data_IF_253375270891
#
_entry.id   IF_253375270891
#
_cell.length_a   1.000
_cell.length_b   1.000
_cell.length_c   1.000
_cell.angle_alpha   90.00
_cell.angle_beta   90.00
_cell.angle_gamma   90.00
#
_symmetry.space_group_name_H-M   'P 1'
#
loop_
_entity.id
_entity.type
_entity.pdbx_description
1 polymer ?
#
# COMPACT_ATOMS: atom_id res chain seq x y z
N UNK A 1 11.76 -2.38 1.59
CA UNK A 1 11.35 -3.98 1.85
C UNK A 1 10.48 -4.04 0.48
N UNK A 2 10.07 -5.09 0.48
CA UNK A 2 9.45 -6.15 -0.80
C UNK A 2 7.92 -5.15 -0.98
N UNK A 3 7.84 -4.30 -2.09
CA UNK A 3 6.55 -3.70 -2.09
C UNK A 3 4.96 -4.76 -2.08
N UNK A 4 5.76 -6.21 -2.47
CA UNK A 4 4.85 -7.45 -2.43
C UNK A 4 4.45 -7.71 -1.39
N UNK A 5 4.91 -7.63 -0.14
CA UNK A 5 4.69 -8.07 1.06
C UNK A 5 3.49 -7.28 1.66
N UNK A 6 3.84 -5.79 1.24
CA UNK A 6 2.75 -5.09 1.53
C UNK A 6 1.71 -5.19 1.06
N UNK A 7 1.72 -5.32 -0.17
CA UNK A 7 0.25 -4.87 -1.24
C UNK A 7 0.08 -6.36 -1.04
N UNK A 8 0.39 -7.44 -1.20
CA UNK A 8 -0.75 -8.70 -0.48
C UNK A 8 -1.11 -9.00 0.77
N UNK A 9 -0.61 -8.29 1.84
CA UNK A 9 -1.60 -8.05 3.08
C UNK A 9 -2.41 -7.30 2.67
N UNK A 10 -2.47 -6.40 2.24
CA UNK A 10 -3.40 -4.96 1.96
C UNK A 10 -4.54 -5.74 1.03
N UNK A 11 -4.35 -6.89 0.45
CA UNK A 11 -4.81 -7.60 -0.34
C UNK A 11 -5.76 -8.56 0.55
N UNK A 12 -5.23 -9.24 1.52
CA UNK A 12 -5.84 -10.70 2.04
C UNK A 12 -6.20 -9.75 3.17
N UNK A 13 -6.13 -8.23 3.71
CA UNK A 13 -7.17 -7.36 4.88
C UNK A 13 -8.32 -6.54 4.04
N UNK A 14 -8.15 -5.76 2.71
CA UNK A 14 -9.07 -5.05 2.38
C UNK A 14 -10.38 -6.16 1.60
N UNK A 15 -11.37 -6.14 2.92
CA UNK A 15 -12.77 -6.45 2.37
C UNK A 15 -13.66 -5.52 1.72
N UNK A 16 -13.10 -4.64 0.91
CA UNK A 16 -13.12 -3.47 0.30
C UNK A 16 -13.99 -2.07 1.02
N UNK A 17 -13.59 -1.68 2.45
CA UNK A 17 -13.92 -0.84 3.16
C UNK A 17 -12.13 -0.55 3.54
N UNK A 18 -11.42 -1.30 3.01
CA UNK A 18 -9.86 -0.10 3.18
C UNK A 18 -9.21 -0.58 4.58
N UNK A 19 -8.33 -0.55 4.65
CA UNK A 19 -7.56 -1.25 6.03
C UNK A 19 -6.96 0.10 6.38
N UNK A 20 -7.28 -0.06 7.97
CA UNK A 20 -6.42 1.00 8.62
C UNK A 20 -4.66 1.65 8.55
N UNK A 21 -4.49 2.22 8.25
CA UNK A 21 -2.83 1.63 7.95
C UNK A 21 -1.78 1.69 9.57
N UNK A 22 -2.70 2.13 10.91
CA UNK A 22 -2.02 1.55 12.21
C UNK A 22 -2.19 0.36 12.20
N UNK A 23 -3.15 -1.00 11.47
CA UNK A 23 -3.46 -1.85 11.57
C UNK A 23 -2.04 -2.65 10.39
N UNK A 24 -2.11 -2.11 9.57
CA UNK A 24 -0.82 -2.78 8.51
C UNK A 24 0.12 -2.35 9.42
N UNK A 25 0.90 -0.92 10.11
CA UNK A 25 1.74 -1.32 10.70
C UNK A 25 2.14 -1.89 11.87
N UNK A 26 1.07 -2.62 12.72
CA UNK A 26 1.19 -3.90 13.49
C UNK A 26 1.21 -4.62 12.90
N UNK A 27 1.09 -5.17 12.00
CA UNK A 27 1.00 -6.61 11.36
C UNK A 27 2.38 -6.71 11.15
N UNK A 28 3.02 -5.39 10.23
CA UNK A 28 4.19 -5.82 9.67
C UNK A 28 5.79 -5.10 10.54
N UNK A 29 5.08 -4.96 11.97
CA UNK A 29 6.02 -4.93 12.97
C UNK A 29 6.94 -3.37 12.29
N UNK A 30 6.21 -2.32 12.06
CA UNK A 30 6.64 -1.25 11.21
C UNK A 30 5.85 -0.23 11.48
N UNK A 31 6.75 0.90 11.53
CA UNK A 31 6.21 2.32 11.62
C UNK A 31 5.18 2.90 10.83
N UNK A 32 3.91 3.74 10.81
CA UNK A 32 3.05 4.22 10.28
C UNK A 32 3.54 5.04 9.35
N UNK A 33 4.34 6.53 9.73
CA UNK A 33 5.49 6.74 8.86
C UNK A 33 5.85 6.15 8.11
N UNK A 34 6.60 5.53 8.01
CA UNK A 34 7.19 4.36 7.24
C UNK A 34 6.19 4.28 5.93
N UNK A 35 5.37 3.09 6.64
CA UNK A 35 4.26 2.72 5.65
C UNK A 35 3.65 3.92 4.54
N UNK A 36 2.83 4.97 5.62
CA UNK A 36 2.43 6.15 4.63
C UNK A 36 3.32 6.91 3.38
N UNK A 37 4.98 7.04 3.91
CA UNK A 37 5.31 7.21 2.90
C UNK A 37 5.86 6.36 1.60
N UNK A 38 6.09 4.85 2.02
CA UNK A 38 5.59 3.54 0.82
C UNK A 38 4.38 3.63 0.03
N UNK A 39 3.26 4.00 0.91
CA UNK A 39 1.54 3.73 0.11
C UNK A 39 1.72 5.20 -0.46
N UNK A 40 2.21 6.55 -0.30
CA UNK A 40 2.24 7.52 -0.72
C UNK A 40 2.84 7.20 -2.17
N UNK A 41 4.19 6.88 -2.35
CA UNK A 41 4.79 6.32 -3.53
C UNK A 41 3.80 5.34 -4.44
N UNK A 42 3.05 3.93 -3.68
CA UNK A 42 2.39 3.31 -4.41
C UNK A 42 1.45 3.97 -5.38
N UNK A 43 0.30 5.22 -4.39
CA UNK A 43 -0.60 5.69 -4.68
C UNK A 43 -0.88 6.59 -5.90
N UNK A 44 -1.68 7.06 -6.05
CA UNK A 44 -1.57 7.58 -7.09
C UNK A 44 -1.19 9.25 -6.87
N UNK A 45 -0.99 9.99 -6.22
CA UNK A 45 -0.08 10.82 -5.29
C UNK A 45 0.38 11.07 -5.87
N UNK A 46 0.69 12.53 -6.87
CA UNK A 46 2.04 13.31 -7.35
C UNK A 46 3.31 13.54 -6.69
N UNK A 47 4.10 12.48 -6.11
CA UNK A 47 5.50 12.59 -5.52
C UNK A 47 6.37 13.60 -6.76
N UNK A 48 6.70 14.92 -6.72
CA UNK A 48 7.60 15.05 -7.74
C UNK A 48 7.13 15.50 -8.76
N UNK A 49 5.71 15.61 -8.62
CA UNK A 49 5.58 16.03 -10.61
C UNK A 49 4.99 14.54 -11.31
N UNK A 50 5.28 13.44 -11.04
CA UNK A 50 5.01 12.38 -11.40
C UNK A 50 3.68 11.52 -10.31
N UNK A 51 2.77 11.33 -11.62
CA UNK A 51 1.67 10.33 -10.48
C UNK A 51 2.19 8.99 -10.54
N UNK A 52 2.01 8.56 -9.04
CA UNK A 52 2.63 7.41 -8.84
C UNK A 52 1.73 6.38 -9.48
N UNK A 53 2.22 5.00 -9.37
CA UNK A 53 1.53 4.17 -10.64
C UNK A 53 -0.07 3.85 -10.10
N UNK A 54 -0.57 4.61 -9.06
CA UNK A 54 -1.75 4.06 -8.60
C UNK A 54 -2.73 2.74 -8.29
N UNK A 55 -1.79 2.24 -7.63
CA UNK A 55 -1.96 0.66 -7.09
C UNK A 55 -2.72 0.77 -5.62
N UNK A 56 -2.48 1.94 -5.17
CA UNK A 56 -3.32 2.31 -4.04
C UNK A 56 -4.16 3.24 -3.78
N UNK A 57 -4.99 3.77 -2.76
CA UNK A 57 -5.47 5.00 -2.35
C UNK A 57 -5.56 5.06 -1.42
N UNK A 58 -5.48 6.26 -0.48
CA UNK A 58 -4.80 6.85 0.32
C UNK A 58 -6.24 7.60 0.89
N UNK A 59 -6.73 7.54 1.95
CA UNK A 59 -7.43 8.60 2.48
C UNK A 59 -7.20 9.07 3.65
N UNK A 60 -7.56 10.02 4.20
CA UNK A 60 -7.49 10.54 5.78
C UNK A 60 -8.96 10.63 6.63
N UNK A 61 -9.60 10.04 7.25
CA UNK A 61 -10.77 10.49 8.21
C UNK A 61 -10.47 11.60 9.39
N UNK A 62 -11.45 12.32 9.42
CA UNK A 62 -11.22 13.55 10.44
C UNK A 62 -10.75 13.42 11.39
N UNK A 63 -10.85 12.38 12.17
CA UNK A 63 -9.65 11.94 13.39
C UNK A 63 -8.50 11.46 13.01
N UNK A 64 -8.00 12.09 12.01
CA UNK A 64 -6.18 11.91 11.92
C UNK A 64 -6.12 10.32 11.54
N UNK A 65 -7.11 9.29 10.75
CA UNK A 65 -6.79 7.96 11.03
C UNK A 65 -6.84 7.77 9.64
N UNK A 66 -5.66 7.05 8.68
CA UNK A 66 -5.37 6.67 7.27
C UNK A 66 -6.04 5.46 6.95
N UNK A 67 -6.36 5.51 6.36
CA UNK A 67 -7.20 4.12 5.72
C UNK A 67 -6.08 4.46 4.04
N UNK A 68 -6.16 2.75 3.46
CA UNK A 68 -5.74 2.50 2.26
C UNK A 68 -6.47 1.63 1.74
N UNK A 69 -7.07 1.79 0.12
CA UNK A 69 -7.76 0.93 -0.46
C UNK A 69 -6.61 0.20 -1.12
N UNK A 70 -6.70 -1.14 -2.05
CA UNK A 70 -6.04 -1.88 -3.07
C UNK A 70 -7.21 -0.83 -4.42
N UNK A 71 -6.48 -0.75 -5.51
CA UNK A 71 -7.05 -0.62 -6.10
C UNK A 71 -6.53 -2.07 -7.31
N UNK A 72 -7.48 -1.93 -8.33
CA UNK A 72 -7.43 -2.44 -8.94
C UNK A 72 -6.16 -3.00 -9.88
N UNK A 73 -5.21 -2.10 -9.86
CA UNK A 73 -4.02 -2.21 -10.72
C UNK A 73 -3.07 -2.43 -9.74
N UNK A 74 -3.29 -2.40 -7.82
CA UNK A 74 -2.53 -2.87 -7.27
C UNK A 74 -2.86 -4.41 -7.06
N UNK A 75 -4.14 -4.83 -7.38
CA UNK A 75 -3.96 -6.51 -7.36
C UNK A 75 -3.76 -7.08 -8.23
N UNK A 76 -3.86 -6.44 -9.65
CA UNK A 76 -3.19 -6.88 -10.64
C UNK A 76 -1.44 -6.90 -10.71
N UNK A 77 -0.94 -6.62 -10.00
CA UNK A 77 0.62 -6.47 -9.83
C UNK A 77 1.09 -7.52 -9.10
N UNK A 78 1.44 -8.67 -9.91
CA UNK A 78 1.79 -9.83 -9.05
C UNK A 78 3.26 -9.03 -8.23
N UNK A 79 3.64 -9.78 -7.20
CA UNK A 79 4.84 -9.68 -6.60
C UNK A 79 5.90 -10.15 -8.17
N UNK A 80 6.82 -9.45 -8.29
CA UNK A 80 7.56 -9.81 -8.99
C UNK A 80 8.41 -11.46 -8.89
N UNK A 81 7.97 -12.57 -9.11
CA UNK A 81 8.09 -13.86 -9.17
C UNK A 81 9.53 -14.24 -8.92
N UNK A 82 10.15 -14.95 -8.15
CA UNK A 82 11.73 -15.14 -7.73
C UNK A 82 12.38 -15.42 -9.02
N UNK A 83 13.21 -14.00 -9.11
CA UNK A 83 13.77 -14.17 -10.50
C UNK A 83 14.64 -15.10 -10.44
N UNK A 84 14.42 -15.93 -11.41
CA UNK A 84 14.88 -17.44 -12.29
C UNK A 84 16.31 -17.11 -12.08
N UNK A 85 17.39 -18.28 -11.44
CA UNK A 85 18.67 -17.88 -11.19
C UNK A 85 19.33 -18.13 -12.63
N UNK A 86 20.20 -17.58 -13.50
CA UNK A 86 20.68 -17.63 -14.39
C UNK A 86 21.33 -19.18 -14.55
#
# INVERSE_FOLDING_TARGET
MADGALLRLLAELDEGEGVALARLAKRLDERVSVLLRELTALSAASLGGVPGPGLVRLACDDGGRWRVWLTEAGRQRRPPGPTPPD
#
